data_IF_223527251163
#
_entry.id   IF_223527251163
#
_cell.length_a   1.000
_cell.length_b   1.000
_cell.length_c   1.000
_cell.angle_alpha   90.00
_cell.angle_beta   90.00
_cell.angle_gamma   90.00
#
_symmetry.space_group_name_H-M   'P 1'
#
loop_
_entity.id
_entity.type
_entity.pdbx_description
1 polymer ?
#
# COMPACT_ATOMS: atom_id res chain seq x y z
N UNK A 1 -93.32 -47.63 4.24
CA UNK A 1 -92.53 -47.30 3.80
C UNK A 1 -91.60 -46.86 5.38
N UNK A 2 -92.03 -46.33 6.21
CA UNK A 2 -91.16 -46.30 7.15
C UNK A 2 -90.51 -47.08 8.17
N UNK A 3 -90.74 -48.63 8.30
CA UNK A 3 -90.06 -49.68 8.68
C UNK A 3 -88.58 -49.20 8.30
N UNK A 4 -89.12 -49.35 6.53
CA UNK A 4 -87.36 -48.94 5.60
C UNK A 4 -86.62 -47.82 6.23
N UNK A 5 -87.38 -46.66 6.39
CA UNK A 5 -86.84 -45.51 6.66
C UNK A 5 -86.20 -45.82 7.99
N UNK A 6 -86.44 -46.43 9.04
CA UNK A 6 -85.84 -46.66 10.56
C UNK A 6 -84.41 -47.06 9.92
N UNK A 7 -84.77 -48.35 9.72
CA UNK A 7 -83.86 -49.08 9.10
C UNK A 7 -82.41 -48.51 8.88
N UNK A 8 -82.74 -47.58 7.71
CA UNK A 8 -82.06 -46.70 6.54
C UNK A 8 -81.41 -45.67 7.77
N UNK A 9 -82.31 -44.90 8.63
CA UNK A 9 -81.31 -43.71 9.52
C UNK A 9 -80.81 -44.76 10.39
N UNK A 10 -81.22 -45.68 11.27
CA UNK A 10 -80.18 -46.35 11.90
C UNK A 10 -78.68 -47.39 10.93
N UNK A 11 -78.35 -47.60 9.74
CA UNK A 11 -77.63 -47.99 8.78
C UNK A 11 -76.86 -46.28 8.87
N UNK A 12 -77.33 -45.42 8.89
CA UNK A 12 -76.72 -43.77 8.53
C UNK A 12 -75.89 -43.67 9.66
N UNK A 13 -76.82 -43.63 10.89
CA UNK A 13 -75.93 -43.14 12.54
C UNK A 13 -74.77 -44.47 12.52
N UNK A 14 -74.86 -45.74 11.74
CA UNK A 14 -73.56 -46.59 12.34
C UNK A 14 -72.45 -46.19 11.59
N UNK A 15 -72.55 -45.68 10.40
CA UNK A 15 -71.95 -45.06 9.06
C UNK A 15 -70.82 -44.01 9.00
N UNK A 16 -71.54 -42.96 9.60
CA UNK A 16 -70.70 -41.70 9.79
C UNK A 16 -70.36 -41.37 11.08
N UNK A 17 -69.18 -41.90 11.05
CA UNK A 17 -68.00 -42.18 12.02
C UNK A 17 -67.74 -40.83 12.82
N UNK A 18 -68.26 -40.50 14.40
CA UNK A 18 -68.06 -39.71 15.48
C UNK A 18 -68.70 -40.36 16.26
N UNK A 19 -67.88 -40.58 17.29
CA UNK A 19 -68.06 -41.40 18.89
C UNK A 19 -69.62 -41.33 19.33
N UNK A 20 -70.52 -42.09 18.64
CA UNK A 20 -71.78 -42.83 19.34
C UNK A 20 -71.49 -44.26 19.42
N UNK A 21 -71.22 -44.54 20.52
CA UNK A 21 -71.71 -46.22 21.26
C UNK A 21 -72.40 -46.28 20.64
N UNK A 22 -72.96 -47.22 19.87
CA UNK A 22 -74.59 -47.63 19.57
C UNK A 22 -75.02 -48.40 20.62
N UNK A 23 -75.52 -48.16 21.69
CA UNK A 23 -75.61 -48.72 22.96
C UNK A 23 -77.05 -49.92 22.72
N UNK A 24 -76.80 -50.98 22.90
CA UNK A 24 -78.07 -52.13 22.62
C UNK A 24 -79.11 -51.62 23.37
N UNK A 25 -79.20 -50.16 23.99
CA UNK A 25 -80.20 -49.98 24.95
C UNK A 25 -81.42 -49.05 23.88
N UNK A 26 -80.22 -48.29 23.47
CA UNK A 26 -80.98 -47.61 22.40
C UNK A 26 -81.58 -47.87 21.06
N UNK A 27 -80.86 -48.90 20.78
CA UNK A 27 -81.64 -49.67 19.60
C UNK A 27 -83.24 -50.14 20.11
N UNK A 28 -82.63 -51.12 21.28
CA UNK A 28 -83.70 -51.62 22.33
C UNK A 28 -84.96 -50.16 22.43
N UNK A 29 -84.69 -49.24 22.77
CA UNK A 29 -85.74 -48.65 22.68
C UNK A 29 -86.54 -47.97 21.63
N UNK A 30 -85.69 -47.63 20.69
CA UNK A 30 -86.23 -47.05 19.20
C UNK A 30 -87.06 -47.97 18.93
N UNK A 31 -86.88 -49.79 18.79
CA UNK A 31 -87.90 -50.68 18.53
C UNK A 31 -89.05 -51.00 19.22
N UNK A 32 -88.73 -50.75 20.91
CA UNK A 32 -89.98 -50.57 21.73
C UNK A 32 -91.18 -49.57 21.37
N UNK A 33 -90.88 -48.30 21.25
CA UNK A 33 -91.49 -47.36 20.74
C UNK A 33 -92.03 -47.33 19.68
N UNK A 34 -91.45 -48.23 18.82
CA UNK A 34 -92.06 -48.61 17.08
C UNK A 34 -93.50 -49.45 17.36
N UNK A 35 -92.57 -50.99 18.56
CA UNK A 35 -93.99 -51.59 18.51
C UNK A 35 -95.29 -51.07 19.69
N UNK A 36 -95.05 -50.12 20.54
CA UNK A 36 -95.87 -49.42 21.40
C UNK A 36 -96.63 -48.74 20.77
N UNK A 37 -96.71 -47.74 19.72
CA UNK A 37 -97.24 -47.14 18.42
C UNK A 37 -97.96 -47.92 18.21
N UNK A 38 -97.85 -49.23 17.37
CA UNK A 38 -98.20 -50.28 16.14
C UNK A 38 -99.37 -51.13 17.26
N UNK A 39 -99.20 -50.98 18.54
CA UNK A 39 -100.07 -51.84 19.14
C UNK A 39 -101.29 -50.31 20.00
N UNK A 40 -100.69 -49.40 20.22
CA UNK A 40 -101.75 -48.57 20.36
C UNK A 40 -102.82 -47.89 19.00
N UNK A 41 -102.34 -47.66 17.82
CA UNK A 41 -103.00 -47.42 16.83
C UNK A 41 -103.97 -49.02 16.68
N UNK A 42 -103.63 -49.97 16.65
CA UNK A 42 -104.35 -51.33 16.23
C UNK A 42 -105.63 -51.53 17.83
N UNK A 43 -105.38 -50.83 18.95
CA UNK A 43 -106.25 -50.58 19.73
C UNK A 43 -107.38 -49.36 19.30
N UNK A 44 -107.06 -48.32 19.12
CA UNK A 44 -107.85 -47.24 18.21
C UNK A 44 -108.77 -48.04 17.63
N UNK A 45 -108.80 -48.83 16.13
CA UNK A 45 -108.87 -49.57 15.38
C UNK A 45 -110.49 -50.23 16.28
N UNK A 46 -109.41 -50.58 16.88
CA UNK A 46 -110.29 -51.82 17.86
C UNK A 46 -111.93 -51.07 18.65
N UNK A 47 -111.82 -49.83 18.89
CA UNK A 47 -112.65 -49.04 19.70
C UNK A 47 -114.01 -48.65 18.52
N UNK A 48 -113.36 -47.93 17.10
CA UNK A 48 -114.28 -47.80 16.22
C UNK A 48 -115.20 -49.06 15.52
N UNK A 49 -114.69 -50.41 15.16
CA UNK A 49 -115.13 -51.41 15.26
C UNK A 49 -116.65 -51.89 15.78
N UNK A 50 -116.51 -51.56 17.48
CA UNK A 50 -117.12 -52.02 17.88
C UNK A 50 -118.88 -51.55 18.39
N UNK A 51 -118.97 -50.78 17.26
CA UNK A 51 -120.60 -49.98 16.61
C UNK A 51 -121.26 -50.59 15.81
N UNK A 52 -121.45 -51.55 14.98
CA UNK A 52 -121.71 -52.38 14.59
C UNK A 52 -121.57 -54.19 14.88
N UNK A 53 -122.68 -54.96 13.83
CA UNK A 53 -123.26 -56.23 14.14
C UNK A 53 -122.47 -56.93 13.62
N UNK A 54 -121.11 -56.93 12.90
CA UNK A 54 -119.85 -57.91 12.81
C UNK A 54 -118.85 -58.36 13.76
N UNK A 55 -119.85 -58.62 15.01
CA UNK A 55 -118.90 -58.10 15.89
C UNK A 55 -118.10 -59.36 16.65
N UNK A 56 -118.47 -60.96 15.85
CA UNK A 56 -117.77 -61.85 17.23
C UNK A 56 -116.78 -62.69 16.32
N UNK A 57 -116.91 -63.06 14.56
CA UNK A 57 -115.59 -63.65 13.96
C UNK A 57 -114.58 -62.31 14.10
N UNK A 58 -114.39 -60.59 13.98
CA UNK A 58 -113.63 -59.79 14.03
C UNK A 58 -112.60 -60.11 15.34
N UNK A 59 -113.76 -60.16 16.43
CA UNK A 59 -112.93 -60.22 17.13
C UNK A 59 -111.84 -61.76 18.02
N UNK A 60 -112.12 -62.40 17.24
CA UNK A 60 -110.80 -63.65 17.37
C UNK A 60 -110.06 -63.58 16.42
N UNK A 61 -110.32 -62.80 14.90
CA UNK A 61 -109.24 -63.18 14.28
C UNK A 61 -108.48 -61.54 14.26
N UNK A 62 -108.74 -60.67 15.21
CA UNK A 62 -108.04 -59.63 15.54
C UNK A 62 -107.08 -59.79 16.61
N UNK A 63 -107.94 -60.78 18.01
CA UNK A 63 -107.02 -61.13 18.93
C UNK A 63 -106.00 -61.99 18.51
N UNK A 64 -106.02 -63.18 17.58
CA UNK A 64 -104.93 -64.25 16.84
C UNK A 64 -103.98 -63.02 16.27
N UNK A 65 -104.37 -62.32 15.43
CA UNK A 65 -102.97 -61.57 14.48
C UNK A 65 -102.57 -60.75 15.90
N UNK A 66 -103.22 -59.93 16.79
CA UNK A 66 -102.34 -59.08 17.62
C UNK A 66 -101.42 -60.32 18.72
N UNK A 67 -102.15 -61.09 18.69
CA UNK A 67 -101.21 -62.17 19.44
C UNK A 67 -99.62 -62.60 18.70
N UNK A 68 -100.45 -63.00 17.36
CA UNK A 68 -99.27 -63.67 16.49
C UNK A 68 -98.30 -61.80 15.96
N UNK A 69 -98.85 -60.99 16.38
CA UNK A 69 -97.30 -60.04 16.08
C UNK A 69 -97.13 -59.62 16.99
N UNK A 70 -97.21 -59.62 18.24
CA UNK A 70 -96.18 -59.65 19.68
C UNK A 70 -95.21 -60.64 19.91
N UNK A 71 -95.66 -62.14 19.32
CA UNK A 71 -94.52 -63.22 19.00
C UNK A 71 -93.54 -62.78 18.07
N UNK A 72 -94.50 -62.25 16.96
CA UNK A 72 -93.36 -62.17 16.06
C UNK A 72 -92.00 -60.65 16.48
N UNK A 73 -92.91 -59.73 17.00
CA UNK A 73 -92.07 -58.64 18.11
C UNK A 73 -90.70 -59.15 18.92
N UNK A 74 -91.20 -60.50 20.05
CA UNK A 74 -90.47 -61.07 20.61
C UNK A 74 -89.26 -62.07 20.03
N UNK A 75 -89.81 -62.64 18.90
CA UNK A 75 -88.93 -63.28 18.45
C UNK A 75 -87.79 -62.56 17.09
N UNK A 76 -88.24 -61.32 16.54
CA UNK A 76 -87.23 -60.71 16.01
C UNK A 76 -86.35 -60.06 17.00
N UNK A 77 -86.64 -59.80 18.26
CA UNK A 77 -85.64 -59.15 19.51
C UNK A 77 -84.83 -60.19 20.04
N UNK A 78 -85.27 -61.31 19.98
CA UNK A 78 -84.55 -62.78 20.44
C UNK A 78 -83.66 -62.87 19.16
N UNK A 79 -83.70 -62.49 17.95
CA UNK A 79 -82.54 -62.71 16.59
C UNK A 79 -81.94 -61.80 16.80
N UNK A 80 -82.24 -60.32 16.55
CA UNK A 80 -81.49 -59.20 16.32
C UNK A 80 -80.51 -58.71 17.15
N UNK A 81 -80.43 -59.50 19.00
CA UNK A 81 -79.78 -58.48 20.04
C UNK A 81 -78.48 -59.56 19.79
N UNK A 82 -78.87 -60.96 19.74
CA UNK A 82 -77.33 -61.51 19.35
C UNK A 82 -76.57 -62.07 18.21
N UNK A 83 -77.37 -61.28 17.07
CA UNK A 83 -76.99 -60.72 15.46
C UNK A 83 -76.06 -59.46 15.82
N UNK A 84 -76.45 -58.58 16.65
CA UNK A 84 -75.75 -57.17 17.13
C UNK A 84 -74.71 -57.02 17.75
N UNK A 85 -74.79 -58.46 18.60
CA UNK A 85 -73.56 -58.50 19.69
C UNK A 85 -72.10 -59.19 18.38
N UNK A 86 -72.59 -60.22 17.97
CA UNK A 86 -72.01 -61.00 17.33
C UNK A 86 -71.52 -60.34 15.88
N UNK A 87 -71.93 -59.45 15.59
CA UNK A 87 -71.78 -58.68 14.37
C UNK A 87 -70.54 -57.47 15.13
N UNK A 88 -70.67 -57.02 16.29
CA UNK A 88 -69.93 -56.28 17.09
C UNK A 88 -68.66 -56.63 17.16
N UNK A 89 -68.82 -57.75 17.88
CA UNK A 89 -67.87 -58.93 17.75
C UNK A 89 -66.91 -59.20 17.13
N UNK A 90 -66.91 -59.50 15.71
CA UNK A 90 -66.84 -59.89 14.43
C UNK A 90 -66.05 -58.91 14.21
N UNK A 91 -66.50 -57.19 13.80
CA UNK A 91 -65.91 -55.74 13.33
C UNK A 91 -64.52 -56.00 13.99
N UNK A 92 -64.97 -55.63 15.85
CA UNK A 92 -63.23 -55.12 16.39
C UNK A 92 -62.39 -56.62 16.19
N UNK A 93 -62.81 -57.69 15.82
CA UNK A 93 -61.93 -59.11 15.46
C UNK A 93 -61.24 -58.74 14.18
N UNK A 94 -61.79 -58.24 13.55
CA UNK A 94 -61.45 -58.10 12.37
C UNK A 94 -60.68 -56.50 12.02
N UNK A 95 -60.75 -55.84 12.59
CA UNK A 95 -60.14 -54.10 13.10
C UNK A 95 -59.19 -54.86 14.13
N UNK A 96 -59.20 -55.45 14.68
CA UNK A 96 -57.83 -56.09 15.17
C UNK A 96 -57.06 -56.47 14.33
N UNK A 97 -57.37 -57.82 13.56
CA UNK A 97 -56.60 -58.50 12.82
C UNK A 97 -56.03 -57.39 11.37
N UNK A 98 -57.03 -56.33 11.27
CA UNK A 98 -56.17 -55.08 10.20
C UNK A 98 -55.49 -54.77 10.42
N UNK A 99 -55.13 -54.48 11.76
CA UNK A 99 -54.14 -53.76 12.46
C UNK A 99 -52.96 -54.67 12.79
N UNK A 100 -53.07 -55.69 13.40
CA UNK A 100 -52.07 -56.42 13.02
C UNK A 100 -51.20 -56.57 11.77
N UNK A 101 -51.93 -57.48 10.53
CA UNK A 101 -51.64 -57.07 9.33
C UNK A 101 -50.57 -55.77 9.29
N UNK A 102 -51.40 -54.81 8.94
CA UNK A 102 -50.78 -53.61 8.67
C UNK A 102 -49.03 -53.75 9.07
N UNK A 103 -48.95 -53.90 10.73
CA UNK A 103 -48.26 -53.57 11.15
C UNK A 103 -46.69 -54.72 11.36
N UNK A 104 -47.54 -55.73 10.67
CA UNK A 104 -46.61 -56.79 10.41
C UNK A 104 -45.79 -56.96 8.95
N UNK A 105 -46.89 -56.03 7.66
CA UNK A 105 -46.54 -55.35 6.34
C UNK A 105 -45.76 -54.56 6.49
N UNK A 106 -45.61 -53.74 7.41
CA UNK A 106 -44.66 -52.15 7.37
C UNK A 106 -43.23 -52.46 8.32
N UNK A 107 -43.37 -53.50 8.94
CA UNK A 107 -42.12 -54.40 9.76
C UNK A 107 -42.08 -54.86 8.10
N UNK A 108 -42.35 -55.64 7.76
CA UNK A 108 -41.46 -56.23 6.76
C UNK A 108 -41.63 -55.49 5.54
N UNK A 109 -42.23 -54.47 5.11
CA UNK A 109 -41.43 -53.49 3.95
C UNK A 109 -40.34 -53.13 4.90
N UNK A 110 -40.26 -52.40 5.87
CA UNK A 110 -38.80 -51.60 6.40
C UNK A 110 -37.71 -52.76 6.88
N UNK A 111 -38.03 -54.20 6.95
CA UNK A 111 -36.83 -55.22 6.85
C UNK A 111 -36.41 -55.31 4.97
N UNK A 112 -37.27 -55.79 4.17
CA UNK A 112 -37.25 -56.08 2.61
C UNK A 112 -35.80 -54.33 2.23
N UNK A 113 -36.75 -53.36 2.95
CA UNK A 113 -36.12 -51.57 1.98
C UNK A 113 -34.55 -51.80 2.92
N UNK A 114 -34.10 -51.32 4.09
CA UNK A 114 -33.17 -51.34 4.96
C UNK A 114 -31.75 -52.12 4.09
N UNK A 115 -31.99 -53.57 3.98
CA UNK A 115 -30.51 -53.85 2.61
C UNK A 115 -30.77 -53.03 1.73
N UNK A 116 -31.29 -52.52 0.80
CA UNK A 116 -31.60 -51.79 -0.17
C UNK A 116 -31.05 -49.85 0.16
N UNK A 117 -30.88 -49.76 0.86
CA UNK A 117 -30.49 -48.10 1.39
C UNK A 117 -29.19 -48.47 1.64
N UNK A 118 -28.85 -49.74 2.57
CA UNK A 118 -27.53 -50.16 2.85
C UNK A 118 -26.59 -50.38 1.44
N UNK A 119 -27.10 -51.05 0.79
CA UNK A 119 -26.55 -51.35 -0.61
C UNK A 119 -26.52 -49.59 -1.63
N UNK A 120 -27.32 -49.37 -1.75
CA UNK A 120 -26.92 -47.75 -2.11
C UNK A 120 -26.24 -46.67 -1.24
N UNK A 121 -25.96 -46.88 -0.21
CA UNK A 121 -24.56 -45.97 0.68
C UNK A 121 -23.61 -46.35 0.46
N UNK A 122 -23.53 -48.30 0.49
CA UNK A 122 -22.48 -48.72 -0.41
C UNK A 122 -21.74 -48.66 -1.31
N UNK A 123 -22.65 -48.41 -2.48
CA UNK A 123 -22.06 -48.36 -3.42
C UNK A 123 -21.79 -47.06 -3.87
N UNK A 124 -22.46 -45.79 -3.00
CA UNK A 124 -21.73 -44.48 -3.32
C UNK A 124 -20.59 -44.60 -2.64
N UNK A 125 -20.54 -45.02 -1.35
CA UNK A 125 -19.10 -45.01 -0.98
C UNK A 125 -18.25 -45.51 -1.58
N UNK A 126 -18.37 -46.82 -2.12
CA UNK A 126 -17.60 -47.15 -3.16
C UNK A 126 -17.21 -46.94 -4.51
N UNK A 127 -18.16 -45.99 -4.81
CA UNK A 127 -17.95 -45.33 -6.28
C UNK A 127 -17.13 -44.39 -6.22
N UNK A 128 -17.44 -43.61 -4.80
CA UNK A 128 -16.68 -42.30 -4.51
C UNK A 128 -14.62 -42.77 -3.80
N UNK A 129 -14.56 -43.83 -3.58
CA UNK A 129 -13.34 -44.41 -3.33
C UNK A 129 -12.73 -44.75 -4.70
N UNK A 130 -13.14 -45.33 -5.99
CA UNK A 130 -12.97 -45.29 -7.04
C UNK A 130 -12.74 -43.66 -7.71
N UNK A 131 -13.66 -42.89 -7.68
CA UNK A 131 -13.48 -41.67 -8.39
C UNK A 131 -12.27 -40.83 -7.36
N UNK A 132 -12.21 -41.40 -6.17
CA UNK A 132 -10.71 -40.55 -5.89
C UNK A 132 -9.42 -41.39 -6.34
N UNK A 133 -9.59 -42.67 -5.93
CA UNK A 133 -8.07 -43.42 -6.76
C UNK A 133 -7.98 -43.16 -8.49
N UNK A 134 -9.50 -42.73 -9.05
CA UNK A 134 -8.75 -42.42 -10.28
C UNK A 134 -8.45 -40.89 -10.05
N UNK A 135 -9.03 -40.10 -9.70
CA UNK A 135 -8.65 -38.68 -9.97
C UNK A 135 -7.14 -38.44 -9.22
N UNK A 136 -6.51 -39.48 -8.37
CA UNK A 136 -5.22 -39.49 -7.34
C UNK A 136 -4.16 -39.30 -8.34
N UNK A 137 -4.05 -39.98 -9.68
CA UNK A 137 -2.27 -39.95 -10.61
C UNK A 137 -2.43 -38.45 -11.54
N UNK A 138 -4.07 -37.92 -11.95
CA UNK A 138 -4.24 -36.54 -12.58
C UNK A 138 -3.65 -35.76 -11.54
N UNK A 139 -3.75 -35.58 -10.20
CA UNK A 139 -3.32 -34.79 -9.83
C UNK A 139 -2.26 -34.68 -9.31
N UNK A 140 -1.44 -35.84 -8.79
CA UNK A 140 0.16 -36.04 -8.84
C UNK A 140 0.73 -35.19 -10.26
N UNK A 141 0.21 -36.00 -11.21
CA UNK A 141 0.26 -35.55 -12.65
C UNK A 141 0.59 -34.31 -12.65
N UNK A 142 0.09 -33.52 -12.29
CA UNK A 142 -0.64 -32.35 -12.61
C UNK A 142 0.86 -31.70 -11.74
N UNK A 143 0.88 -32.11 -10.23
CA UNK A 143 1.62 -31.09 -9.78
C UNK A 143 3.03 -31.50 -10.06
N UNK A 144 3.61 -32.53 -10.88
CA UNK A 144 4.58 -32.82 -11.15
C UNK A 144 5.20 -32.20 -12.54
N UNK A 145 4.09 -31.62 -13.35
CA UNK A 145 4.40 -31.20 -14.34
C UNK A 145 4.46 -29.69 -13.87
N UNK A 146 3.29 -28.97 -13.66
CA UNK A 146 3.78 -27.93 -12.43
C UNK A 146 5.00 -27.61 -12.13
N UNK A 147 5.33 -28.36 -11.36
CA UNK A 147 6.92 -28.16 -10.69
C UNK A 147 7.99 -28.20 -11.71
N UNK A 148 7.64 -29.32 -12.89
CA UNK A 148 9.01 -29.74 -13.86
C UNK A 148 9.11 -28.27 -14.78
N UNK A 149 7.67 -27.40 -15.09
CA UNK A 149 7.47 -26.40 -15.94
C UNK A 149 8.04 -25.63 -15.35
N UNK A 150 7.85 -24.99 -13.91
CA UNK A 150 8.45 -23.92 -12.71
C UNK A 150 10.06 -24.24 -12.71
N UNK A 151 10.54 -25.14 -12.87
CA UNK A 151 12.29 -25.09 -12.70
C UNK A 151 12.61 -25.12 -14.11
N UNK A 152 11.78 -25.71 -15.08
CA UNK A 152 12.59 -25.54 -16.53
C UNK A 152 12.34 -24.13 -16.47
N UNK A 153 11.39 -22.88 -16.32
CA UNK A 153 11.39 -21.59 -16.41
C UNK A 153 12.48 -21.09 -15.53
N UNK A 154 12.67 -21.30 -14.64
CA UNK A 154 13.84 -20.81 -13.27
C UNK A 154 15.58 -21.34 -14.07
N UNK A 155 15.51 -22.67 -14.57
CA UNK A 155 16.41 -22.31 -15.53
C UNK A 155 16.48 -21.93 -16.74
N UNK A 156 15.97 -21.43 -17.73
CA UNK A 156 15.62 -20.37 -18.60
C UNK A 156 15.78 -19.06 -18.18
N UNK A 157 15.66 -18.86 -17.03
CA UNK A 157 15.31 -16.78 -16.98
C UNK A 157 16.65 -17.32 -16.11
N UNK A 158 17.51 -17.93 -15.04
CA UNK A 158 19.18 -17.38 -14.48
C UNK A 158 20.01 -16.88 -15.55
N UNK A 159 19.81 -17.82 -16.73
CA UNK A 159 21.85 -17.40 -17.53
C UNK A 159 20.88 -16.43 -17.63
N UNK A 160 19.61 -15.68 -18.14
CA UNK A 160 19.67 -14.23 -18.53
C UNK A 160 19.41 -12.96 -17.22
N UNK A 161 19.37 -13.29 -16.76
CA UNK A 161 19.81 -12.58 -15.47
C UNK A 161 21.15 -12.54 -15.34
N UNK A 162 21.42 -13.58 -14.79
CA UNK A 162 23.67 -13.59 -15.10
C UNK A 162 24.46 -12.62 -15.97
N UNK A 163 23.61 -12.63 -17.23
CA UNK A 163 23.76 -11.83 -18.49
C UNK A 163 23.87 -10.98 -17.75
N UNK A 164 22.65 -10.49 -17.22
CA UNK A 164 22.19 -8.74 -17.42
C UNK A 164 22.96 -8.30 -16.55
N UNK A 165 23.23 -9.00 -15.48
CA UNK A 165 24.10 -8.57 -13.59
C UNK A 165 25.67 -8.43 -14.16
N UNK A 166 26.06 -9.18 -15.42
CA UNK A 166 27.55 -9.30 -15.63
C UNK A 166 27.42 -7.66 -16.68
N UNK A 167 26.58 -8.01 -17.61
CA UNK A 167 26.16 -6.68 -18.46
C UNK A 167 26.67 -5.31 -17.88
N UNK A 168 25.81 -5.26 -16.91
CA UNK A 168 25.62 -3.87 -16.08
C UNK A 168 26.77 -3.41 -15.12
N UNK A 169 27.72 -4.92 -14.69
CA UNK A 169 29.01 -4.52 -14.27
C UNK A 169 29.96 -4.06 -15.31
N UNK A 170 30.04 -4.66 -16.25
CA UNK A 170 30.84 -4.24 -17.20
C UNK A 170 30.69 -2.93 -17.75
N UNK A 171 29.10 -2.36 -18.03
CA UNK A 171 29.13 -0.56 -18.38
C UNK A 171 29.43 -0.01 -16.94
N UNK A 172 29.45 -0.61 -15.65
CA UNK A 172 29.81 0.42 -14.75
C UNK A 172 31.16 0.38 -14.80
N UNK A 173 32.05 -0.48 -14.98
CA UNK A 173 33.43 -0.72 -15.03
C UNK A 173 34.27 0.11 -15.98
N UNK A 174 33.37 -0.16 -17.35
CA UNK A 174 34.05 0.91 -18.70
C UNK A 174 33.29 2.32 -18.19
N UNK A 175 32.42 2.67 -17.64
CA UNK A 175 31.77 4.26 -17.51
C UNK A 175 33.03 4.76 -16.56
N UNK A 176 33.55 4.09 -15.62
CA UNK A 176 34.29 4.42 -14.52
C UNK A 176 36.06 4.48 -15.12
N UNK A 177 36.32 3.68 -16.25
CA UNK A 177 37.37 3.38 -16.50
C UNK A 177 37.58 4.87 -17.55
N UNK A 178 36.56 5.29 -18.23
CA UNK A 178 36.17 6.04 -19.39
C UNK A 178 36.17 7.45 -18.61
N UNK A 179 35.87 7.47 -17.45
CA UNK A 179 35.79 8.98 -16.97
C UNK A 179 36.80 9.20 -15.52
N UNK A 180 37.35 8.31 -14.90
CA UNK A 180 38.51 8.51 -14.19
C UNK A 180 39.82 9.51 -14.38
N UNK A 181 39.88 9.04 -15.61
CA UNK A 181 41.16 10.01 -16.29
C UNK A 181 40.26 11.43 -16.12
N UNK A 182 39.59 12.08 -16.86
CA UNK A 182 38.80 13.25 -16.76
C UNK A 182 38.81 13.71 -15.32
N UNK A 183 38.37 12.91 -14.40
CA UNK A 183 38.10 13.58 -13.07
C UNK A 183 39.44 13.11 -12.22
N UNK A 184 40.33 12.74 -12.84
CA UNK A 184 42.15 12.85 -12.06
C UNK A 184 42.49 14.61 -12.91
N UNK A 185 42.13 14.67 -14.02
CA UNK A 185 42.79 15.89 -14.65
C UNK A 185 41.47 17.03 -13.90
N UNK A 186 40.73 17.05 -14.00
CA UNK A 186 39.89 18.10 -13.26
C UNK A 186 40.35 18.86 -11.90
N UNK A 187 40.57 17.75 -11.19
CA UNK A 187 40.96 17.52 -10.03
C UNK A 187 42.43 18.39 -9.92
N UNK A 188 43.26 17.53 -10.53
CA UNK A 188 44.83 18.63 -11.30
C UNK A 188 44.97 19.68 -11.43
N UNK A 189 44.09 20.06 -12.57
CA UNK A 189 43.46 21.37 -13.20
C UNK A 189 42.84 22.10 -11.99
N UNK A 190 42.14 21.70 -10.84
CA UNK A 190 41.77 22.76 -9.52
C UNK A 190 42.66 22.93 -9.10
N UNK A 191 43.19 21.99 -8.37
CA UNK A 191 44.54 22.11 -7.37
C UNK A 191 45.66 23.21 -7.67
N UNK A 192 46.08 23.25 -9.29
CA UNK A 192 47.14 23.78 -9.60
C UNK A 192 46.36 25.32 -9.61
N UNK A 193 45.10 25.88 -10.14
CA UNK A 193 44.68 26.43 -10.60
C UNK A 193 44.54 27.48 -9.18
N UNK A 194 44.33 26.70 -8.17
CA UNK A 194 43.88 27.80 -6.56
C UNK A 194 45.29 27.94 -6.37
N UNK A 195 46.12 26.89 -6.29
CA UNK A 195 47.89 27.21 -6.33
C UNK A 195 48.37 28.33 -6.77
N UNK A 196 48.08 28.43 -8.34
CA UNK A 196 48.45 29.46 -8.89
C UNK A 196 47.86 31.08 -8.59
N UNK A 197 46.12 30.69 -8.33
CA UNK A 197 45.22 32.15 -7.20
C UNK A 197 46.06 32.37 -6.26
N UNK A 198 46.56 31.74 -5.19
CA UNK A 198 47.59 31.32 -4.26
C UNK A 198 48.59 32.58 -4.52
N UNK A 199 49.49 31.76 -5.71
CA UNK A 199 50.92 32.42 -5.76
C UNK A 199 50.95 33.24 -6.65
N UNK A 200 49.95 33.87 -7.34
CA UNK A 200 49.63 35.12 -7.85
C UNK A 200 49.35 36.35 -6.87
N UNK A 201 48.25 35.90 -5.58
CA UNK A 201 47.79 36.85 -5.22
C UNK A 201 48.28 37.44 -3.34
N UNK A 202 49.47 36.40 -3.15
CA UNK A 202 50.24 36.38 -1.42
C UNK A 202 51.25 37.27 -2.04
N UNK A 203 52.02 37.39 -3.06
CA UNK A 203 53.17 38.23 -3.73
C UNK A 203 53.03 39.39 -3.52
N UNK A 204 52.09 39.53 -4.29
CA UNK A 204 51.40 41.13 -4.69
C UNK A 204 51.16 41.64 -3.27
N UNK A 205 51.04 41.18 -2.53
CA UNK A 205 50.41 41.90 -0.99
C UNK A 205 51.87 41.64 -0.18
N UNK A 206 53.04 40.85 -0.86
CA UNK A 206 54.25 41.42 0.24
C UNK A 206 54.44 42.50 -0.45
N UNK A 207 54.59 42.76 -1.65
CA UNK A 207 54.88 43.94 -2.56
C UNK A 207 54.85 45.55 -1.99
N UNK A 208 53.21 45.12 -1.67
CA UNK A 208 52.83 46.35 -1.11
C UNK A 208 53.98 46.85 0.33
N UNK A 209 54.42 46.04 1.15
CA UNK A 209 54.97 45.97 2.60
C UNK A 209 56.24 46.50 2.02
N UNK A 210 57.01 46.49 0.80
CA UNK A 210 58.12 46.58 0.43
C UNK A 210 57.77 48.55 0.08
N UNK A 211 57.06 48.27 -0.76
CA UNK A 211 56.41 49.87 -1.41
C UNK A 211 55.94 50.72 -0.29
N UNK A 212 55.39 50.48 0.68
CA UNK A 212 55.13 51.18 1.67
C UNK A 212 56.71 51.55 2.78
N UNK A 213 57.40 50.69 3.15
CA UNK A 213 58.58 50.76 3.25
C UNK A 213 59.75 51.79 2.47
N UNK A 214 59.56 52.13 0.86
CA UNK A 214 60.91 52.40 0.09
C UNK A 214 59.91 53.75 0.65
N UNK A 215 58.99 54.15 -0.07
CA UNK A 215 57.73 55.46 0.39
C UNK A 215 57.89 56.05 1.59
N UNK A 216 58.21 55.16 2.17
CA UNK A 216 58.38 56.33 3.98
C UNK A 216 59.76 56.91 3.82
N UNK A 217 60.80 55.79 3.34
CA UNK A 217 61.79 56.12 3.26
C UNK A 217 62.41 57.48 2.55
N UNK A 218 61.74 57.56 1.41
CA UNK A 218 61.73 58.49 0.54
C UNK A 218 60.59 59.66 1.10
N UNK A 219 60.07 59.64 1.64
CA UNK A 219 59.33 60.25 2.45
C UNK A 219 60.29 60.83 3.66
N UNK A 220 60.63 60.48 4.54
CA UNK A 220 62.01 60.50 5.35
C UNK A 220 62.71 61.66 4.89
N UNK A 221 63.63 61.40 4.10
CA UNK A 221 64.93 61.77 3.15
C UNK A 221 63.85 63.28 2.81
N UNK A 222 62.97 63.46 2.17
CA UNK A 222 62.38 64.37 1.77
C UNK A 222 61.71 65.49 2.80
N UNK A 223 61.71 65.09 4.05
CA UNK A 223 61.69 65.90 5.04
C UNK A 223 62.26 66.38 5.99
N UNK A 224 63.37 65.45 5.87
CA UNK A 224 64.37 65.74 6.78
C UNK A 224 65.25 67.32 6.93
N UNK A 225 65.29 67.80 5.03
CA UNK A 225 66.08 68.99 5.60
C UNK A 225 64.68 70.09 5.83
N UNK A 226 63.70 69.67 5.45
CA UNK A 226 62.52 70.95 6.70
C UNK A 226 62.71 70.68 8.55
N UNK A 227 63.38 70.46 9.02
CA UNK A 227 63.46 69.00 10.35
C UNK A 227 64.28 70.36 11.06
N UNK A 228 64.86 71.21 11.01
CA UNK A 228 65.92 71.40 11.72
C UNK A 228 65.03 71.90 12.93
N UNK A 229 65.62 71.67 14.11
CA UNK A 229 65.07 71.51 16.04
C UNK A 229 64.03 70.36 16.15
N UNK A 230 63.14 69.87 15.22
CA UNK A 230 62.29 69.13 15.30
C UNK A 230 62.24 67.49 14.76
N UNK A 231 63.90 67.11 14.86
CA UNK A 231 63.80 66.04 13.79
C UNK A 231 63.58 64.84 14.24
N UNK A 232 63.82 64.62 15.59
CA UNK A 232 63.22 63.47 16.57
C UNK A 232 61.86 63.35 16.50
N UNK A 233 61.31 64.08 17.00
CA UNK A 233 59.36 64.19 16.81
C UNK A 233 58.83 64.14 15.31
N UNK A 234 59.40 64.35 14.28
CA UNK A 234 59.64 63.87 12.69
C UNK A 234 59.58 61.99 12.42
N UNK A 235 60.72 61.71 13.05
CA UNK A 235 61.10 60.31 12.86
C UNK A 235 60.35 59.68 13.60
N UNK A 236 59.98 60.03 15.00
CA UNK A 236 59.10 59.24 15.46
C UNK A 236 57.72 58.83 15.15
N UNK A 237 57.07 60.34 14.29
CA UNK A 237 55.55 60.02 13.76
C UNK A 237 55.92 59.40 12.77
N UNK A 238 56.68 59.27 11.94
CA UNK A 238 57.13 58.60 10.99
C UNK A 238 57.12 57.20 10.88
N UNK A 239 57.66 56.62 12.15
CA UNK A 239 57.73 55.66 12.81
C UNK A 239 56.51 54.74 12.98
N UNK A 240 55.57 55.56 13.80
CA UNK A 240 53.92 55.62 13.62
C UNK A 240 53.01 54.88 12.76
N UNK A 241 53.63 56.28 11.56
CA UNK A 241 52.66 55.99 10.34
C UNK A 241 53.53 54.93 10.03
N UNK A 242 54.54 54.53 9.70
CA UNK A 242 55.12 53.32 9.40
C UNK A 242 54.80 52.15 9.25
N UNK A 243 54.51 52.24 11.23
CA UNK A 243 54.15 51.14 11.87
C UNK A 243 52.06 50.59 11.31
N UNK A 244 51.60 51.30 11.50
CA UNK A 244 50.22 51.34 11.12
C UNK A 244 49.82 51.13 9.94
N UNK A 245 50.68 51.55 8.47
CA UNK A 245 50.68 50.94 7.33
C UNK A 245 50.82 49.59 7.39
N UNK A 246 52.01 49.42 7.97
CA UNK A 246 52.70 47.91 7.67
C UNK A 246 51.62 46.80 8.07
N UNK A 247 51.01 47.33 9.57
CA UNK A 247 49.60 46.70 9.97
C UNK A 247 48.85 46.33 9.14
N UNK A 248 48.55 47.43 8.27
CA UNK A 248 47.00 47.74 7.54
C UNK A 248 47.56 46.52 6.07
N UNK A 249 48.74 46.51 5.78
CA UNK A 249 49.07 45.69 4.98
C UNK A 249 49.17 44.18 5.19
N UNK A 250 49.79 44.14 6.47
CA UNK A 250 49.77 42.75 6.95
C UNK A 250 48.08 41.96 7.19
N UNK A 251 46.97 43.15 7.80
CA UNK A 251 45.96 42.69 7.88
C UNK A 251 45.14 42.50 5.95
N UNK A 252 45.00 43.24 6.12
CA UNK A 252 44.91 42.86 3.77
C UNK A 252 45.33 41.78 3.44
N UNK A 253 46.87 41.62 3.59
CA UNK A 253 47.63 40.38 3.09
C UNK A 253 46.69 38.98 3.17
N UNK A 254 46.30 39.17 4.99
CA UNK A 254 45.76 38.05 6.03
C UNK A 254 44.31 37.87 5.01
N UNK A 255 43.62 38.63 4.79
CA UNK A 255 42.23 38.85 4.25
C UNK A 255 42.26 37.99 2.90
N UNK A 256 43.04 38.33 2.41
CA UNK A 256 43.21 38.09 0.94
C UNK A 256 43.60 36.33 0.83
N UNK A 257 44.41 35.85 1.90
CA UNK A 257 44.94 34.77 2.25
C UNK A 257 43.83 33.64 2.72
N UNK A 258 43.23 34.23 3.62
CA UNK A 258 41.78 33.63 3.83
C UNK A 258 40.72 33.49 3.44
N UNK A 259 40.66 34.14 2.27
CA UNK A 259 39.70 34.27 1.49
C UNK A 259 40.13 32.91 0.36
N UNK A 260 41.04 33.25 -0.09
CA UNK A 260 41.24 32.17 -1.38
C UNK A 260 41.59 30.57 -0.45
N UNK A 261 41.95 30.13 0.51
CA UNK A 261 41.69 29.41 1.48
C UNK A 261 40.57 28.71 1.69
N UNK A 262 39.29 29.83 1.70
CA UNK A 262 37.59 29.42 1.82
C UNK A 262 37.74 29.14 0.48
N UNK A 263 37.53 29.87 -0.32
CA UNK A 263 37.59 29.21 -1.58
C UNK A 263 37.86 27.77 -2.00
N UNK A 264 39.03 27.32 -1.34
CA UNK A 264 39.65 25.86 -1.78
C UNK A 264 38.99 25.37 -0.82
N UNK A 265 38.90 25.78 0.26
CA UNK A 265 37.72 24.40 1.30
C UNK A 265 36.47 24.64 0.98
N UNK A 266 36.16 25.23 0.07
CA UNK A 266 34.79 24.91 0.04
C UNK A 266 34.59 24.37 -1.60
N UNK A 267 35.48 24.21 -2.64
CA UNK A 267 35.36 23.85 -4.02
C UNK A 267 36.03 22.43 -3.42
N UNK A 268 37.24 21.95 -2.99
CA UNK A 268 37.11 20.81 -3.10
C UNK A 268 36.50 19.77 -2.48
N UNK A 269 35.59 19.73 -1.75
CA UNK A 269 34.60 18.39 -1.51
C UNK A 269 33.67 18.31 -3.01
N UNK A 270 33.70 19.34 -3.50
CA UNK A 270 32.55 19.31 -4.83
C UNK A 270 33.44 18.36 -6.03
N UNK A 271 34.42 18.54 -5.71
CA UNK A 271 35.61 17.97 -6.84
C UNK A 271 36.02 16.21 -6.13
N UNK A 272 36.19 16.58 -4.88
CA UNK A 272 36.44 15.06 -4.31
C UNK A 272 34.65 14.14 -4.24
N UNK A 273 33.41 14.61 -4.62
CA UNK A 273 32.45 14.32 -4.20
C UNK A 273 31.93 13.31 -6.01
N UNK A 274 32.11 14.01 -7.14
CA UNK A 274 32.30 13.43 -8.10
C UNK A 274 33.38 12.53 -8.41
N UNK A 275 34.72 12.91 -7.79
CA UNK A 275 35.59 11.77 -8.01
C UNK A 275 35.44 10.09 -7.20
N UNK A 276 34.76 10.60 -6.16
CA UNK A 276 34.33 9.40 -5.28
C UNK A 276 32.94 8.52 -5.54
N UNK A 277 31.97 9.05 -6.66
CA UNK A 277 31.13 8.69 -6.89
C UNK A 277 31.16 7.96 -8.20
N UNK A 278 32.05 8.12 -9.08
CA UNK A 278 32.83 7.60 -10.35
C UNK A 278 33.60 6.32 -9.87
N UNK A 279 33.90 6.38 -8.27
CA UNK A 279 34.77 5.32 -7.83
C UNK A 279 33.64 4.01 -7.41
N UNK A 280 32.71 4.51 -6.40
CA UNK A 280 31.95 3.80 -5.52
C UNK A 280 30.06 3.45 -5.96
N UNK A 281 29.40 4.56 -6.46
CA UNK A 281 28.22 4.60 -7.05
C UNK A 281 27.99 5.28 -7.81
N UNK A 282 28.17 5.14 -9.17
CA UNK A 282 26.96 5.98 -9.98
C UNK A 282 25.75 6.52 -9.96
N UNK A 283 24.68 5.68 -9.33
CA UNK A 283 23.95 6.56 -8.45
C UNK A 283 24.33 7.90 -7.70
N UNK A 284 23.69 9.12 -8.44
CA UNK A 284 24.34 10.40 -7.96
C UNK A 284 25.73 10.92 -8.97
N UNK A 285 26.14 10.20 -9.49
CA UNK A 285 27.33 11.25 -10.05
C UNK A 285 26.68 12.08 -11.31
N UNK A 286 25.50 11.92 -11.96
CA UNK A 286 24.80 13.34 -12.85
C UNK A 286 24.55 14.13 -11.45
N UNK A 287 23.92 14.04 -10.30
CA UNK A 287 23.58 15.29 -9.66
C UNK A 287 24.88 16.01 -8.75
N UNK A 288 26.29 15.05 -8.82
CA UNK A 288 27.44 15.72 -8.03
C UNK A 288 27.59 16.22 -9.13
N UNK A 289 27.58 16.07 -10.92
CA UNK A 289 28.40 16.72 -11.79
C UNK A 289 27.31 18.28 -12.28
N UNK A 290 26.29 18.21 -11.57
CA UNK A 290 25.03 19.62 -11.74
C UNK A 290 24.97 20.53 -10.54
N UNK A 291 25.48 19.69 -9.14
CA UNK A 291 26.01 20.43 -8.20
C UNK A 291 27.59 21.04 -8.21
N UNK A 292 28.37 20.13 -8.89
CA UNK A 292 29.94 21.40 -9.27
C UNK A 292 29.85 21.78 -10.22
N UNK A 293 29.08 22.05 -10.73
CA UNK A 293 29.04 22.97 -12.24
C UNK A 293 28.11 24.12 -11.65
N UNK A 294 26.92 24.31 -10.79
CA UNK A 294 26.30 24.94 -10.50
C UNK A 294 27.13 26.03 -8.67
N UNK A 295 27.75 25.05 -8.10
CA UNK A 295 28.40 25.44 -6.75
C UNK A 295 29.71 26.38 -7.16
N UNK A 296 30.20 25.44 -8.57
CA UNK A 296 31.58 26.55 -8.88
C UNK A 296 31.51 28.24 -9.02
N UNK A 297 30.78 28.18 -10.41
CA UNK A 297 30.04 29.54 -10.18
C UNK A 297 29.47 30.18 -9.04
N UNK A 298 29.06 29.81 -8.26
CA UNK A 298 28.44 30.15 -7.32
C UNK A 298 29.70 31.03 -6.20
N UNK A 299 30.71 29.85 -5.63
CA UNK A 299 31.72 29.83 -5.10
C UNK A 299 32.82 30.93 -5.60
N UNK A 300 33.27 30.97 -7.01
CA UNK A 300 33.68 31.70 -7.93
C UNK A 300 33.33 33.50 -7.27
N UNK A 301 31.69 33.44 -7.94
CA UNK A 301 31.15 34.80 -7.51
C UNK A 301 31.01 35.26 -5.84
N UNK A 302 31.43 34.57 -5.08
CA UNK A 302 31.18 34.72 -3.52
C UNK A 302 32.64 35.25 -3.16
N UNK A 303 33.14 34.43 -3.79
CA UNK A 303 34.75 35.34 -3.66
C UNK A 303 35.17 36.92 -4.53
N UNK A 304 34.52 36.91 -5.50
CA UNK A 304 34.84 38.00 -5.79
C UNK A 304 34.38 39.30 -5.24
N UNK A 305 32.72 38.81 -4.62
CA UNK A 305 32.31 39.80 -4.07
C UNK A 305 33.49 40.16 -2.64
N UNK A 306 33.35 39.19 -2.26
CA UNK A 306 34.15 38.81 -0.49
C UNK A 306 35.88 39.87 -0.91
N UNK A 307 36.36 39.68 -1.94
CA UNK A 307 37.67 40.50 -2.41
C UNK A 307 37.39 41.80 -2.95
N UNK A 308 36.40 41.69 -3.25
CA UNK A 308 36.02 43.80 -4.48
C UNK A 308 36.19 44.58 -3.16
N UNK A 309 35.15 44.68 -2.65
CA UNK A 309 35.37 45.86 -1.04
C UNK A 309 37.37 45.65 -0.40
N UNK A 310 37.89 44.95 -0.19
CA UNK A 310 39.21 44.39 0.18
C UNK A 310 40.34 45.57 -0.05
N UNK A 311 40.34 45.88 -1.21
CA UNK A 311 41.32 47.13 -2.12
C UNK A 311 40.90 48.39 -1.23
N UNK A 312 38.86 48.79 -1.33
CA UNK A 312 38.72 49.83 -0.88
C UNK A 312 38.88 50.38 0.52
N UNK A 313 38.89 49.22 1.53
CA UNK A 313 38.86 49.23 2.53
C UNK A 313 40.60 49.30 3.04
N UNK A 314 41.26 49.04 2.21
CA UNK A 314 43.27 49.53 2.55
C UNK A 314 43.14 50.91 2.37
N UNK A 315 42.37 51.11 0.73
CA UNK A 315 42.77 52.62 0.59
C UNK A 315 41.93 53.32 1.35
N UNK A 316 41.06 53.20 1.75
CA UNK A 316 40.32 54.22 2.90
C UNK A 316 41.53 54.50 4.29
N UNK A 317 41.63 53.38 4.39
CA UNK A 317 42.51 52.99 5.59
C UNK A 317 43.78 53.64 5.41
N UNK A 318 44.93 53.78 4.56
CA UNK A 318 45.85 54.63 3.83
C UNK A 318 45.20 56.12 4.52
N UNK A 319 44.46 56.72 3.66
CA UNK A 319 43.88 57.92 3.09
C UNK A 319 43.84 58.46 4.97
N UNK A 320 42.71 57.79 5.92
CA UNK A 320 42.69 57.75 7.19
C UNK A 320 44.02 58.58 8.01
N UNK A 321 44.97 57.64 7.73
CA UNK A 321 46.51 57.38 8.24
C UNK A 321 47.62 58.59 7.93
N UNK A 322 47.67 59.01 6.63
CA UNK A 322 48.51 60.37 6.10
C UNK A 322 47.57 61.71 6.36
N UNK A 323 46.26 61.48 6.41
CA UNK A 323 45.38 62.46 7.15
C UNK A 323 45.35 62.34 8.75
N UNK A 324 45.53 61.91 9.63
CA UNK A 324 46.49 62.11 10.82
C UNK A 324 47.48 62.19 10.77
N UNK A 325 48.18 61.66 10.20
CA UNK A 325 50.01 61.77 10.17
C UNK A 325 50.27 63.58 9.83
N UNK A 326 49.25 64.35 9.03
CA UNK A 326 49.42 65.56 8.50
C UNK A 326 48.67 66.57 9.60
N UNK A 327 47.65 66.33 10.36
CA UNK A 327 47.22 66.87 11.38
C UNK A 327 48.16 66.73 12.78
N UNK A 328 48.95 65.94 12.85
CA UNK A 328 49.99 66.00 13.50
C UNK A 328 51.06 66.22 13.27
N UNK A 329 51.50 67.02 12.36
CA UNK A 329 52.72 67.67 11.90
C UNK A 329 51.84 69.44 12.05
N UNK A 330 50.69 69.66 12.01
CA UNK A 330 50.39 71.09 12.40
C UNK A 330 50.35 71.62 10.82
N UNK A 331 50.74 73.07 11.43
CA UNK A 331 50.35 74.12 10.15
C UNK A 331 51.51 74.47 9.14
N UNK A 332 52.53 73.82 9.66
CA UNK A 332 53.61 73.86 9.01
C UNK A 332 54.22 73.14 7.83
N UNK A 333 53.36 72.29 7.32
CA UNK A 333 53.07 71.07 6.79
C UNK A 333 52.94 71.36 4.73
N UNK A 334 53.07 72.81 4.41
CA UNK A 334 52.89 72.53 3.35
C UNK A 334 53.73 72.09 2.30
N UNK A 335 54.93 71.76 2.40
CA UNK A 335 55.54 70.88 1.88
C UNK A 335 55.62 69.64 1.99
N UNK A 336 54.72 68.69 2.99
CA UNK A 336 54.76 67.43 3.58
C UNK A 336 53.30 67.27 2.34
N UNK A 337 52.37 67.76 2.54
CA UNK A 337 51.26 67.94 2.02
C UNK A 337 51.66 66.57 0.58
N UNK A 338 52.48 67.47 -0.47
CA UNK A 338 52.84 66.95 -1.77
C UNK A 338 53.36 65.43 -2.08
N UNK A 339 54.30 65.49 -1.00
CA UNK A 339 54.89 63.61 -0.46
C UNK A 339 54.18 62.69 0.08
N UNK A 340 53.03 63.41 0.91
CA UNK A 340 52.15 62.28 0.92
C UNK A 340 50.83 62.06 0.03
N UNK A 341 50.59 63.32 -0.80
CA UNK A 341 49.65 62.74 -2.02
C UNK A 341 50.16 61.83 -2.93
N UNK A 342 52.56 61.82 -3.03
CA UNK A 342 52.73 61.11 -4.09
C UNK A 342 52.30 59.59 -3.30
N UNK A 343 53.32 59.53 -2.33
CA UNK A 343 52.82 58.07 -1.43
C UNK A 343 51.00 57.48 -1.11
N UNK A 344 50.13 58.37 -1.21
CA UNK A 344 48.68 58.04 -1.41
C UNK A 344 48.77 57.46 -2.18
N UNK A 345 49.15 58.04 -3.90
CA UNK A 345 48.62 57.56 -4.93
C UNK A 345 49.37 56.79 -5.59
N UNK A 346 50.85 56.34 -5.19
CA UNK A 346 51.40 55.22 -5.53
C UNK A 346 50.89 53.61 -4.55
N UNK A 347 50.66 54.11 -3.67
CA UNK A 347 50.03 52.54 -2.70
C UNK A 347 48.50 52.71 -3.47
N UNK A 348 47.90 53.28 -3.75
CA UNK A 348 46.34 53.28 -4.32
C UNK A 348 46.52 52.76 -5.48
N UNK A 349 47.78 53.06 -6.54
CA UNK A 349 47.93 52.18 -7.84
C UNK A 349 48.52 51.12 -7.44
N UNK A 350 49.24 50.61 -6.51
CA UNK A 350 49.51 49.06 -6.22
C UNK A 350 48.44 48.29 -5.60
N UNK A 351 47.50 49.05 -5.31
CA UNK A 351 46.08 48.06 -4.54
C UNK A 351 45.18 47.70 -6.02
N UNK A 352 45.42 48.50 -6.77
CA UNK A 352 44.20 48.99 -7.79
C UNK A 352 44.63 48.09 -9.37
N UNK A 353 46.36 47.53 -9.06
CA UNK A 353 46.67 47.12 -9.99
C UNK A 353 46.55 45.46 -9.62
N UNK A 354 46.37 45.05 -8.20
CA UNK A 354 46.46 44.13 -7.81
C UNK A 354 44.72 43.29 -7.97
N UNK A 355 43.78 44.19 -7.50
CA UNK A 355 42.43 44.55 -7.93
C UNK A 355 42.59 43.97 -9.08
N UNK A 356 42.65 44.53 -10.06
CA UNK A 356 42.53 44.64 -11.64
C UNK A 356 42.89 43.43 -11.99
N UNK A 357 43.64 42.41 -11.13
CA UNK A 357 44.49 41.07 -11.67
C UNK A 357 42.85 40.19 -11.25
N UNK A 358 41.77 40.14 -10.59
CA UNK A 358 40.90 39.35 -9.69
C UNK A 358 40.04 39.96 -10.93
N UNK A 359 39.54 40.62 -11.41
CA UNK A 359 39.03 41.46 -12.44
C UNK A 359 39.11 40.67 -13.86
N UNK A 360 39.90 40.92 -14.28
CA UNK A 360 40.42 40.13 -15.58
C UNK A 360 39.82 38.35 -15.42
N UNK A 361 38.78 38.23 -16.52
CA UNK A 361 38.12 36.93 -16.81
C UNK A 361 39.49 36.80 -18.53
N UNK A 362 40.40 35.54 -17.68
CA UNK A 362 41.15 34.75 -18.87
C UNK A 362 39.80 34.30 -19.89
N UNK A 363 40.27 34.36 -20.95
CA UNK A 363 39.62 34.46 -22.18
C UNK A 363 38.13 33.57 -22.27
N UNK A 364 36.83 34.08 -22.23
CA UNK A 364 35.75 33.70 -22.01
C UNK A 364 35.21 32.76 -23.19
N UNK A 365 36.25 32.11 -24.43
CA UNK A 365 35.96 31.68 -25.70
C UNK A 365 36.93 30.23 -25.04
N UNK A 366 37.63 29.55 -24.26
CA UNK A 366 37.80 28.48 -23.83
C UNK A 366 36.66 27.77 -23.37
N UNK A 367 35.80 26.93 -23.78
CA UNK A 367 35.16 26.20 -22.79
C UNK A 367 35.98 24.84 -21.73
N UNK A 368 35.51 25.27 -20.69
CA UNK A 368 35.88 23.85 -19.77
C UNK A 368 35.16 22.82 -20.80
N UNK A 369 35.29 22.33 -22.03
CA UNK A 369 34.55 21.38 -22.65
C UNK A 369 35.53 19.81 -22.20
N UNK A 370 34.63 19.29 -21.23
CA UNK A 370 35.08 17.61 -21.09
C UNK A 370 35.00 17.10 -22.64
N UNK A 371 35.92 16.43 -23.10
CA UNK A 371 35.74 16.09 -24.14
C UNK A 371 35.02 15.11 -24.05
N UNK A 372 34.15 15.26 -24.89
CA UNK A 372 32.85 14.10 -25.65
C UNK A 372 33.81 12.93 -25.76
N UNK A 373 33.51 11.79 -25.50
CA UNK A 373 33.98 10.59 -26.09
C UNK A 373 33.42 10.48 -27.28
N UNK A 374 35.21 10.18 -27.89
CA UNK A 374 34.71 10.40 -29.44
C UNK A 374 34.12 9.00 -29.85
N UNK A 375 32.87 9.09 -30.44
CA UNK A 375 31.82 7.76 -30.77
C UNK A 375 32.68 6.74 -31.39
N UNK A 376 32.71 5.91 -30.69
CA UNK A 376 33.45 4.19 -30.94
C UNK A 376 32.74 4.25 -32.21
N UNK A 377 33.59 3.78 -33.37
CA UNK A 377 33.44 3.78 -34.71
C UNK A 377 32.87 2.23 -34.40
N UNK A 378 31.72 1.71 -34.54
CA UNK A 378 31.25 0.38 -34.87
C UNK A 378 31.85 -0.10 -35.92
N UNK A 379 32.96 -0.42 -36.21
CA UNK A 379 33.68 -1.03 -36.97
C UNK A 379 32.32 -2.63 -37.39
N UNK A 380 31.21 -2.55 -38.03
CA UNK A 380 30.47 -3.74 -38.79
C UNK A 380 31.20 -4.36 -39.41
N UNK A 381 32.11 -5.49 -39.19
CA UNK A 381 32.52 -6.69 -39.51
C UNK A 381 31.17 -7.13 -40.81
N UNK A 382 31.15 -7.49 -42.05
CA UNK A 382 30.23 -8.30 -42.20
C UNK A 382 30.73 -9.79 -42.26
N UNK A 383 29.68 -10.52 -41.78
CA UNK A 383 29.62 -11.95 -41.15
C UNK A 383 29.79 -12.65 -42.97
N UNK A 384 31.04 -13.68 -43.02
CA UNK A 384 30.95 -14.55 -44.19
C UNK A 384 30.07 -15.38 -44.39
N UNK A 385 29.29 -15.23 -45.14
CA UNK A 385 28.32 -16.53 -46.00
C UNK A 385 28.90 -18.28 -45.47
N UNK A 386 28.46 -18.94 -44.56
CA UNK A 386 28.27 -20.05 -44.64
C UNK A 386 27.21 -20.82 -45.70
N UNK A 387 28.05 -21.58 -46.19
CA UNK A 387 27.35 -22.37 -47.75
C UNK A 387 26.99 -23.59 -47.33
#
# INVERSE_FOLDING_TARGET
MFLKAVVVTLALVAITGTRAEVNADQVSTVMWEFFTQLSNNAKEAMEQVQKSDITQQLNTLFQDKLGNMNTYADDLQKKLLPFAVEMNERLTKDAVKIKEEIQKELEDLRARMMPHANTVSQTIGDNMQKLQQHLKPYAEGLQAKVNTQAQELKRQLTPYMQRMQTTVQENVDNLQASMMPYANEFKDKFNKNVEELKGRLTPHANELKATIDQNLEDLRSSLAPLAEGVQEKLNHQLEGLAFQMKKNAEEFQTKVSANVDQLQKKLAPLVEDVHSKLRGNTEGLQKSLEDLNSQLDQQVEEFRRTMEPLGEMFNKALVQQMEQFRQQLGSNSGDVQGHLSFLEKNLREKVSSFMGTLGKKENPDQPLALPLPEQVQEQVQPNPAEN
#
